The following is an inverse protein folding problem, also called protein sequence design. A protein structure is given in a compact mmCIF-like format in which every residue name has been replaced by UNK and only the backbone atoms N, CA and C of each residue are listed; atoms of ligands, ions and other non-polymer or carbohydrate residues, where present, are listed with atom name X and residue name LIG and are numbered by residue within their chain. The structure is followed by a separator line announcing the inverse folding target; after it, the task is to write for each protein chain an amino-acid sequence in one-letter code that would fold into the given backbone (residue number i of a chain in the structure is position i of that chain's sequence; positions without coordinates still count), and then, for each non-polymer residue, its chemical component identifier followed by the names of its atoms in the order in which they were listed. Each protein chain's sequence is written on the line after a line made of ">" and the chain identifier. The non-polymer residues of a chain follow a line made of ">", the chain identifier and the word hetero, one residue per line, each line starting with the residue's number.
data_IF_025410717844
#
_entry.id   IF_025410717844
#
_cell.length_a   1.000
_cell.length_b   1.000
_cell.length_c   1.000
_cell.angle_alpha   90.00
_cell.angle_beta   90.00
_cell.angle_gamma   90.00
#
_symmetry.space_group_name_H-M   'P 1'
#
loop_
_entity.id
_entity.type
_entity.pdbx_description
1 polymer ?
#
# COMPACT_ATOMS: atom_id res chain seq x y z
N UNK A 1 -32.96 -42.76 -5.20
CA UNK A 1 -32.41 -42.46 -4.80
C UNK A 1 -32.43 -41.95 -4.38
N UNK A 2 -32.28 -41.26 -4.09
CA UNK A 2 -32.03 -40.40 -3.90
C UNK A 2 -31.67 -40.15 -3.98
N UNK A 3 -30.76 -39.97 -4.31
CA UNK A 3 -30.14 -39.29 -4.22
C UNK A 3 -30.07 -38.40 -4.27
N UNK A 4 -30.26 -38.15 -4.65
CA UNK A 4 -29.52 -37.83 -4.78
C UNK A 4 -29.62 -36.80 -4.47
N UNK A 5 -29.88 -36.68 -4.38
CA UNK A 5 -30.25 -35.31 -4.92
C UNK A 5 -28.82 -34.50 -3.80
N UNK A 6 -28.77 -34.32 -4.13
CA UNK A 6 -27.93 -33.84 -3.14
C UNK A 6 -26.98 -32.79 -3.89
N UNK A 7 -26.66 -33.92 -4.29
CA UNK A 7 -25.38 -32.78 -5.07
C UNK A 7 -25.69 -31.48 -6.07
N UNK A 8 -26.89 -31.62 -6.68
CA UNK A 8 -26.86 -30.20 -7.94
C UNK A 8 -26.47 -28.79 -7.11
N UNK A 9 -27.72 -28.84 -5.95
CA UNK A 9 -27.54 -27.71 -4.63
C UNK A 9 -26.01 -27.50 -4.53
N UNK A 10 -25.56 -28.52 -4.24
CA UNK A 10 -23.85 -28.17 -3.56
C UNK A 10 -23.47 -27.40 -4.16
N UNK A 11 -23.16 -28.04 -5.36
CA UNK A 11 -22.50 -27.87 -6.72
C UNK A 11 -22.68 -26.28 -7.21
N UNK A 12 -23.77 -25.66 -6.85
CA UNK A 12 -24.25 -24.64 -7.13
C UNK A 12 -23.79 -23.11 -6.22
N UNK A 13 -23.62 -23.87 -5.04
CA UNK A 13 -23.52 -23.11 -3.95
C UNK A 13 -21.62 -22.81 -4.14
N UNK A 14 -21.06 -24.28 -3.92
CA UNK A 14 -19.92 -24.19 -4.63
C UNK A 14 -19.50 -23.37 -5.53
N UNK A 15 -20.00 -22.64 -6.83
CA UNK A 15 -19.72 -21.98 -7.89
C UNK A 15 -20.31 -20.65 -7.34
N UNK A 16 -21.02 -20.44 -6.74
CA UNK A 16 -21.40 -18.86 -6.13
C UNK A 16 -19.77 -18.37 -5.13
N UNK A 17 -19.85 -19.34 -4.50
CA UNK A 17 -18.49 -19.07 -3.53
C UNK A 17 -17.22 -18.79 -4.05
N UNK A 18 -16.95 -19.42 -5.08
CA UNK A 18 -15.71 -19.19 -6.73
C UNK A 18 -15.75 -18.13 -7.16
N UNK A 19 -16.61 -17.16 -7.19
CA UNK A 19 -17.24 -16.31 -7.82
C UNK A 19 -17.42 -15.00 -7.23
N UNK A 20 -17.20 -15.26 -5.89
CA UNK A 20 -17.01 -14.19 -4.77
C UNK A 20 -15.52 -14.13 -4.71
N UNK A 21 -15.44 -12.41 -5.21
CA UNK A 21 -13.92 -12.34 -5.46
C UNK A 21 -13.67 -11.99 -3.92
N UNK A 22 -11.85 -11.86 -3.68
CA UNK A 22 -10.97 -11.68 -2.22
C UNK A 22 -11.41 -10.28 -2.14
N UNK A 23 -11.14 -9.65 -1.02
CA UNK A 23 -10.95 -8.33 -0.24
C UNK A 23 -9.97 -8.16 -0.08
N UNK A 24 -9.71 -6.75 0.19
CA UNK A 24 -8.11 -6.73 0.91
C UNK A 24 -8.70 -5.16 1.25
N UNK A 25 -8.00 -4.75 2.24
CA UNK A 25 -7.95 -3.85 3.03
C UNK A 25 -6.84 -2.82 2.36
N UNK A 26 -6.87 -1.74 2.19
CA UNK A 26 -5.93 -0.94 2.15
C UNK A 26 -6.04 0.66 2.66
N UNK A 27 -4.63 1.67 3.12
CA UNK A 27 -4.53 2.41 3.25
C UNK A 27 -4.60 3.51 2.32
N UNK A 28 -5.71 4.33 2.21
CA UNK A 28 -5.29 5.14 1.03
C UNK A 28 -4.70 6.55 1.59
N UNK A 29 -4.03 7.23 0.94
CA UNK A 29 -3.03 8.38 1.50
C UNK A 29 -2.63 9.51 0.11
N UNK A 30 -2.64 10.73 0.36
CA UNK A 30 -2.13 11.74 -0.95
C UNK A 30 -0.50 11.70 -1.25
N UNK A 31 -0.09 11.48 -2.64
CA UNK A 31 1.49 11.77 -2.80
C UNK A 31 1.09 12.96 -3.86
N UNK A 32 1.37 14.04 -3.31
CA UNK A 32 1.46 15.08 -4.52
C UNK A 32 0.01 15.50 -4.36
N UNK A 33 -0.71 15.55 -6.14
CA UNK A 33 -2.04 15.61 -6.36
C UNK A 33 -2.94 14.06 -6.39
N UNK A 34 -1.98 13.45 -6.24
CA UNK A 34 -3.00 12.06 -6.77
C UNK A 34 -3.03 11.06 -5.36
N UNK A 35 -4.51 10.29 -5.63
CA UNK A 35 -4.34 9.32 -4.14
C UNK A 35 -3.68 7.56 -4.52
N UNK A 36 -2.88 7.49 -3.80
CA UNK A 36 -2.42 6.25 -3.54
C UNK A 36 -2.98 5.68 -2.52
N UNK A 37 -2.63 3.94 -2.53
CA UNK A 37 -2.89 3.17 -1.84
C UNK A 37 -1.71 2.33 -1.30
N UNK A 38 -1.74 1.59 0.06
CA UNK A 38 -0.93 0.07 0.42
C UNK A 38 -2.18 -0.83 1.12
N UNK A 39 -1.58 -2.14 0.57
CA UNK A 39 -2.13 -3.20 1.65
C UNK A 39 -1.77 -2.53 3.21
N UNK A 40 -3.15 -2.69 3.86
CA UNK A 40 -2.86 -2.35 5.02
C UNK A 40 -2.46 -3.22 6.13
N UNK A 41 -1.80 -4.13 5.50
CA UNK A 41 -1.11 -5.23 6.41
C UNK A 41 0.08 -5.16 6.30
N UNK A 42 1.14 -4.34 5.50
CA UNK A 42 2.04 -3.66 5.48
C UNK A 42 2.42 -2.44 6.57
N UNK A 43 1.21 -2.33 6.94
CA UNK A 43 1.49 -1.00 7.87
C UNK A 43 0.81 -0.88 9.37
N UNK A 44 2.09 -0.97 10.46
CA UNK A 44 2.21 -0.76 11.37
C UNK A 44 1.48 0.42 11.98
N UNK A 45 1.48 1.51 11.52
CA UNK A 45 1.22 2.76 12.58
C UNK A 45 1.31 3.98 11.47
N UNK A 46 1.05 5.12 11.63
CA UNK A 46 1.13 6.36 11.00
C UNK A 46 0.88 7.07 12.03
N UNK A 47 2.16 8.00 12.56
CA UNK A 47 2.57 9.47 12.87
C UNK A 47 2.43 10.44 12.08
N UNK A 48 2.92 11.50 13.24
CA UNK A 48 2.95 12.82 12.35
C UNK A 48 4.22 12.63 11.92
N UNK A 49 4.24 13.65 11.26
CA UNK A 49 6.22 14.07 10.85
C UNK A 49 6.49 14.40 11.78
N UNK A 50 7.74 14.32 12.61
CA UNK A 50 8.86 14.70 13.59
C UNK A 50 10.01 15.12 12.96
N UNK A 51 10.96 15.52 13.78
CA UNK A 51 11.66 16.19 13.70
C UNK A 51 12.92 14.49 12.99
N UNK A 52 13.37 15.02 11.76
CA UNK A 52 14.27 13.96 10.91
C UNK A 52 16.07 14.25 11.17
N UNK A 53 16.66 13.07 11.04
CA UNK A 53 18.28 13.37 11.07
C UNK A 53 18.54 12.80 9.93
N UNK A 54 19.38 13.95 8.77
CA UNK A 54 20.11 13.49 7.84
C UNK A 54 20.77 12.69 8.11
N UNK A 55 21.15 11.50 6.58
CA UNK A 55 22.29 10.64 6.63
C UNK A 55 22.70 10.87 5.63
N UNK A 56 24.18 11.47 5.83
CA UNK A 56 24.82 11.61 4.48
C UNK A 56 25.17 10.65 3.90
N UNK A 57 25.36 10.89 2.20
CA UNK A 57 25.37 9.99 1.31
C UNK A 57 24.52 9.05 1.13
N UNK A 58 23.03 9.13 1.69
CA UNK A 58 22.11 8.42 1.39
C UNK A 58 21.52 9.04 -0.17
N UNK A 59 20.57 7.17 -0.59
CA UNK A 59 19.72 7.83 -1.67
C UNK A 59 19.13 8.95 -1.66
N UNK A 60 18.79 9.66 -2.49
CA UNK A 60 18.15 10.78 -2.68
C UNK A 60 16.57 10.92 -2.18
N UNK A 61 16.30 9.21 -2.19
CA UNK A 61 14.56 9.27 -1.80
C UNK A 61 14.44 9.25 -0.16
N UNK A 62 15.83 8.97 0.77
CA UNK A 62 16.06 8.84 1.82
C UNK A 62 15.95 10.48 2.54
N UNK A 63 14.63 10.66 3.09
CA UNK A 63 14.45 12.01 3.62
C UNK A 63 15.43 12.10 5.25
N UNK A 64 15.23 10.98 5.82
CA UNK A 64 16.80 10.64 7.16
C UNK A 64 15.88 10.02 7.94
N UNK A 65 16.35 9.80 9.16
CA UNK A 65 16.04 8.71 9.61
C UNK A 65 15.73 9.62 11.21
N UNK A 66 14.58 8.56 12.03
CA UNK A 66 14.22 9.10 13.41
C UNK A 66 13.88 8.14 14.12
N UNK A 67 14.19 8.34 15.70
CA UNK A 67 13.61 7.58 16.65
C UNK A 67 12.26 7.39 16.87
N UNK A 68 11.53 5.99 16.56
CA UNK A 68 10.27 5.11 17.30
C UNK A 68 10.60 4.48 18.14
N UNK A 69 10.75 4.74 19.48
CA UNK A 69 10.26 3.74 20.33
C UNK A 69 11.74 3.10 20.50
N UNK A 70 12.80 3.69 20.58
CA UNK A 70 13.70 3.23 20.84
C UNK A 70 14.73 2.53 19.57
N UNK A 71 13.70 2.72 18.47
CA UNK A 71 14.21 1.93 17.37
C UNK A 71 14.67 3.18 16.12
N UNK A 72 15.77 2.94 15.35
CA UNK A 72 15.98 3.90 14.39
C UNK A 72 15.09 3.17 13.19
N UNK A 73 14.15 4.47 12.85
CA UNK A 73 13.60 3.76 11.63
C UNK A 73 13.88 5.45 10.25
N UNK A 74 14.24 4.44 9.14
CA UNK A 74 14.10 5.43 7.88
C UNK A 74 13.04 5.91 7.34
N UNK A 75 13.06 7.13 6.89
CA UNK A 75 12.18 7.67 6.24
C UNK A 75 12.25 8.15 5.13
N UNK A 76 11.71 7.24 4.28
CA UNK A 76 11.60 7.63 2.21
C UNK A 76 10.82 8.53 2.19
N UNK A 77 11.39 9.14 1.14
CA UNK A 77 10.45 9.92 0.25
C UNK A 77 9.66 9.24 -0.94
N UNK A 78 8.65 8.69 -0.86
CA UNK A 78 8.09 8.09 -2.05
C UNK A 78 7.96 8.83 -3.11
N UNK A 79 7.82 9.95 -3.36
CA UNK A 79 7.52 11.25 -4.11
C UNK A 79 8.84 10.87 -5.42
N UNK A 80 10.08 11.30 -4.20
CA UNK A 80 11.29 10.70 -4.95
C UNK A 80 11.63 9.43 -5.31
N UNK A 81 11.54 8.53 -4.64
CA UNK A 81 11.35 7.15 -5.12
C UNK A 81 10.31 6.66 -6.38
N UNK A 82 9.63 7.10 -6.50
CA UNK A 82 8.68 6.69 -7.25
C UNK A 82 8.56 7.52 -8.46
N UNK A 83 9.29 8.68 -8.65
CA UNK A 83 9.53 9.90 -9.76
C UNK A 83 8.41 10.65 -9.93
N UNK A 84 7.40 10.62 -8.72
CA UNK A 84 6.28 11.10 -8.63
C UNK A 84 6.61 13.22 -8.33
N UNK A 85 5.52 13.79 -8.78
CA UNK A 85 5.97 15.03 -8.57
C UNK A 85 5.83 15.57 -7.36
N UNK A 86 6.73 16.40 -6.92
CA UNK A 86 7.35 16.82 -5.79
C UNK A 86 6.07 17.89 -4.75
N UNK A 87 4.78 18.03 -5.52
CA UNK A 87 3.94 19.13 -5.30
C UNK A 87 3.51 18.80 -3.92
N UNK A 88 3.09 19.57 -3.02
CA UNK A 88 2.09 19.62 -1.54
C UNK A 88 2.89 19.18 -0.66
N UNK A 89 2.75 19.22 0.35
CA UNK A 89 3.49 19.32 1.80
C UNK A 89 3.23 18.43 2.68
N UNK A 90 4.41 17.31 3.25
CA UNK A 90 4.46 15.77 3.72
C UNK A 90 4.55 16.00 4.92
N UNK A 91 3.67 15.37 6.23
CA UNK A 91 3.23 15.95 7.24
C UNK A 91 3.06 14.55 8.03
N UNK A 92 2.74 13.51 7.24
CA UNK A 92 2.48 12.21 8.01
C UNK A 92 3.34 11.11 7.96
N UNK A 93 3.61 9.86 8.40
CA UNK A 93 4.36 9.26 8.23
C UNK A 93 3.85 8.23 8.20
N UNK A 94 3.61 7.09 7.13
CA UNK A 94 3.50 5.50 7.63
C UNK A 94 4.22 4.77 8.03
N UNK A 95 4.23 4.07 8.90
CA UNK A 95 5.26 3.37 9.15
C UNK A 95 4.81 1.90 8.99
N UNK A 96 5.96 0.68 8.46
CA UNK A 96 5.78 -0.14 8.18
C UNK A 96 6.27 -1.17 8.78
N UNK A 97 5.58 -2.59 9.44
CA UNK A 97 5.99 -3.23 9.67
C UNK A 97 7.25 -4.12 9.37
N UNK A 98 8.43 -4.09 10.16
CA UNK A 98 9.66 -4.49 9.51
C UNK A 98 9.31 -5.94 8.93
N UNK A 99 8.88 -6.84 9.73
CA UNK A 99 8.66 -8.32 9.69
C UNK A 99 8.11 -8.86 8.33
N UNK A 100 7.37 -7.46 7.42
CA UNK A 100 6.84 -8.07 6.35
C UNK A 100 8.22 -7.64 4.98
N UNK A 101 8.80 -7.58 5.59
CA UNK A 101 10.30 -6.53 4.40
C UNK A 101 11.30 -7.96 4.85
N UNK A 102 12.21 -8.38 3.73
CA UNK A 102 13.20 -9.37 3.35
C UNK A 102 14.60 -9.37 5.26
N UNK A 103 14.94 -7.89 4.65
CA UNK A 103 15.70 -7.10 5.64
C UNK A 103 15.57 -7.01 6.76
N UNK A 104 14.03 -6.69 7.28
CA UNK A 104 13.45 -6.62 8.49
C UNK A 104 13.74 -5.09 8.93
N UNK A 105 14.30 -3.83 7.79
CA UNK A 105 14.42 -3.20 8.42
C UNK A 105 13.22 -2.05 8.71
N UNK A 106 13.51 -1.10 9.66
CA UNK A 106 12.39 -0.58 9.84
C UNK A 106 12.37 1.09 9.23
N UNK A 107 11.14 0.97 8.26
CA UNK A 107 11.31 1.90 7.53
C UNK A 107 9.75 2.62 7.26
N UNK A 108 9.36 4.24 7.11
CA UNK A 108 8.09 4.63 7.15
C UNK A 108 8.29 5.49 5.80
N UNK A 109 6.93 5.86 5.24
CA UNK A 109 7.07 6.65 4.47
C UNK A 109 6.17 7.49 4.51
N UNK A 110 6.99 9.27 4.41
CA UNK A 110 6.38 10.62 4.47
C UNK A 110 5.22 10.71 3.41
N UNK A 111 4.52 11.08 3.81
CA UNK A 111 3.08 10.99 2.77
C UNK A 111 2.82 12.88 3.17
N UNK A 112 1.58 13.31 2.41
CA UNK A 112 1.01 14.60 2.61
C UNK A 112 -0.30 14.45 3.43
N UNK A 113 -0.90 13.48 3.10
CA UNK A 113 -2.09 13.15 4.02
C UNK A 113 -2.21 11.99 4.03
N UNK A 114 -3.32 11.32 4.94
CA UNK A 114 -3.83 10.00 5.16
C UNK A 114 -5.18 10.25 5.10
N UNK A 115 -5.76 9.60 4.32
CA UNK A 115 -7.14 9.52 4.62
C UNK A 115 -8.00 8.08 5.31
N UNK A 116 -8.04 7.46 4.71
CA UNK A 116 -8.93 5.85 5.32
C UNK A 116 -8.70 4.87 4.47
N UNK A 117 -8.95 3.91 5.75
CA UNK A 117 -8.63 2.45 5.31
C UNK A 117 -10.00 1.76 4.69
N UNK A 118 -10.08 1.22 3.02
CA UNK A 118 -10.91 0.92 2.51
C UNK A 118 -10.64 -0.57 2.33
N UNK A 119 -12.16 -1.45 2.24
CA UNK A 119 -12.15 -2.52 1.77
C UNK A 119 -12.27 -2.64 0.05
N UNK A 120 -11.40 -3.62 -0.74
CA UNK A 120 -11.52 -3.04 -2.07
C UNK A 120 -12.53 -4.39 -2.46
N UNK A 121 -12.69 -5.08 -3.30
CA UNK A 121 -12.38 -6.14 -3.84
C UNK A 121 -12.06 -6.31 -4.85
N UNK A 122 -11.02 -7.57 -5.73
CA UNK A 122 -10.13 -7.66 -6.36
C UNK A 122 -10.65 -7.43 -7.97
N UNK A 123 -12.28 -7.19 -7.91
CA UNK A 123 -12.71 -7.30 -8.91
C UNK A 123 -12.59 -5.73 -9.69
N UNK A 124 -12.56 -4.91 -8.92
CA UNK A 124 -11.94 -3.63 -9.07
C UNK A 124 -10.81 -3.25 -9.13
N UNK A 125 -9.72 -4.28 -9.13
CA UNK A 125 -8.74 -3.64 -9.01
C UNK A 125 -8.43 -3.91 -10.75
N UNK A 126 -7.53 -3.14 -11.33
CA UNK A 126 -7.07 -3.32 -13.17
C UNK A 126 -5.09 -3.38 -12.99
N UNK A 127 -5.10 -4.12 -13.39
CA UNK A 127 -3.72 -4.20 -13.94
C UNK A 127 -3.47 -2.90 -14.64
N UNK A 128 -2.37 -2.15 -14.19
CA UNK A 128 -1.67 -1.09 -14.95
C UNK A 128 -1.46 -1.05 -16.49
N UNK A 129 -1.86 -0.02 -17.29
CA UNK A 129 -1.75 -0.04 -18.39
C UNK A 129 -0.49 0.22 -18.97
N UNK A 130 0.34 0.57 -18.51
CA UNK A 130 1.90 0.46 -18.68
C UNK A 130 2.73 -1.05 -18.64
N UNK A 131 4.03 -0.70 -19.14
CA UNK A 131 5.01 -1.97 -18.78
C UNK A 131 4.84 -2.06 -17.36
N UNK A 132 5.02 -3.54 -17.23
CA UNK A 132 4.97 -3.68 -15.87
C UNK A 132 5.89 -3.39 -14.75
N UNK A 133 5.53 -2.81 -13.71
CA UNK A 133 6.46 -2.57 -12.85
C UNK A 133 5.94 -3.22 -11.40
N UNK A 134 7.01 -4.18 -10.30
CA UNK A 134 6.38 -4.51 -9.75
C UNK A 134 6.54 -3.59 -8.50
N UNK A 135 6.56 -2.63 -8.45
CA UNK A 135 6.20 -1.65 -7.35
C UNK A 135 4.47 -1.57 -7.34
N UNK A 136 3.81 -1.44 -8.58
CA UNK A 136 2.65 -1.27 -9.26
C UNK A 136 1.50 -2.63 -9.20
N UNK A 137 0.81 -2.60 -7.97
CA UNK A 137 0.06 -4.01 -7.59
C UNK A 137 -0.82 -3.43 -8.87
N UNK A 138 -1.43 -2.85 -8.78
CA UNK A 138 -2.94 -2.03 -9.65
C UNK A 138 -3.15 -0.82 -9.72
N UNK A 139 -4.50 -0.77 -10.21
CA UNK A 139 -5.54 0.57 -10.29
C UNK A 139 -6.75 0.33 -10.29
N UNK A 140 -7.18 0.86 -8.91
CA UNK A 140 -8.58 0.78 -8.12
C UNK A 140 -9.45 2.02 -8.69
N UNK A 141 -10.72 1.63 -9.13
CA UNK A 141 -11.69 2.82 -9.86
C UNK A 141 -12.23 2.73 -8.43
N UNK A 142 -12.60 4.40 -7.91
CA UNK A 142 -13.36 4.44 -6.93
C UNK A 142 -13.82 6.11 -7.00
N UNK A 143 -15.44 5.70 -7.03
CA UNK A 143 -16.01 6.94 -7.13
C UNK A 143 -15.73 8.11 -8.36
N UNK A 144 -15.37 7.42 -9.58
CA UNK A 144 -14.60 7.77 -10.50
C UNK A 144 -13.39 8.46 -10.14
N UNK A 145 -12.67 8.21 -9.23
CA UNK A 145 -11.47 7.99 -9.47
C UNK A 145 -9.94 7.05 -9.45
N UNK A 146 -9.15 7.52 -10.02
CA UNK A 146 -8.18 6.24 -10.16
C UNK A 146 -6.96 5.91 -8.69
N UNK A 147 -7.08 4.72 -8.05
CA UNK A 147 -6.25 4.96 -6.78
C UNK A 147 -5.28 4.22 -6.89
N UNK A 148 -3.97 4.63 -7.10
CA UNK A 148 -3.02 3.28 -7.71
C UNK A 148 -2.38 2.18 -6.21
N UNK A 149 -2.49 1.50 -6.15
CA UNK A 149 -2.05 0.38 -5.17
C UNK A 149 -0.74 0.19 -5.58
N UNK A 150 0.30 0.39 -4.31
CA UNK A 150 2.02 0.61 -4.51
C UNK A 150 2.15 -0.81 -3.05
N UNK A 151 2.83 -1.66 -3.97
CA UNK A 151 3.41 -2.29 -3.24
C UNK A 151 4.79 -1.64 -2.57
N UNK A 152 4.76 -1.91 -0.91
CA UNK A 152 6.11 -1.33 -0.51
C UNK A 152 7.55 -2.00 -0.58
N UNK A 153 6.74 -3.22 -0.45
CA UNK A 153 8.42 -4.08 -0.31
C UNK A 153 9.06 -4.12 -1.61
N UNK A 154 8.40 -4.04 -2.62
CA UNK A 154 9.02 -3.83 -4.27
C UNK A 154 9.47 -2.72 -4.77
N UNK A 155 8.70 -1.34 -4.26
CA UNK A 155 8.79 -0.37 -4.17
C UNK A 155 10.68 0.13 -4.30
N UNK A 156 10.79 -0.44 -3.14
CA UNK A 156 12.30 -0.19 -2.31
C UNK A 156 13.56 -1.16 -2.89
N UNK A 157 13.14 -2.42 -3.64
CA UNK A 157 13.70 -3.57 -3.66
C UNK A 157 14.22 -2.91 -5.40
#
# INVERSE_FOLDING_TARGET
>A
MRQDAISPNTAEEHEDEEEVAAEVQVLEFQLGSETYCVDIEYVSEIVDKGQLTTVPNAPSYVEGVMDLRGRTTSIINPKSLLNIDEAGESKRIVIFDPGKFEDEAATGWLVDEVYQVVRVSMNDVEEPPLEKDDAIEGVIKRDGELVIWISPVHAIE
#
